data_IF_854094546165
#
_entry.id   IF_854094546165
#
_cell.length_a   1.000
_cell.length_b   1.000
_cell.length_c   1.000
_cell.angle_alpha   90.00
_cell.angle_beta   90.00
_cell.angle_gamma   90.00
#
_symmetry.space_group_name_H-M   'P 1'
#
loop_
_entity.id
_entity.type
_entity.pdbx_description
1 polymer ?
#
# COMPACT_ATOMS: atom_id res chain seq x y z
N UNK A 1 -0.03 -0.15 -6.08
CA UNK A 1 -0.88 0.18 -5.22
C UNK A 1 -2.28 0.14 -5.92
N UNK A 2 -4.00 -0.03 -5.16
CA UNK A 2 -4.96 0.11 -5.69
C UNK A 2 -5.55 0.97 -5.05
N UNK A 3 -6.19 2.22 -5.53
CA UNK A 3 -7.02 3.03 -5.08
C UNK A 3 -8.43 2.91 -4.20
N UNK A 4 -8.30 3.27 -2.93
CA UNK A 4 -9.71 2.68 -2.10
C UNK A 4 -9.42 1.17 -1.83
N UNK A 5 -8.96 0.43 -2.53
CA UNK A 5 -8.39 -1.02 -1.85
C UNK A 5 -7.40 -1.36 -0.53
N UNK A 6 -6.21 -0.54 -0.76
CA UNK A 6 -4.88 -0.89 -0.21
C UNK A 6 -3.86 0.36 0.23
N UNK A 7 -4.46 1.67 -0.32
CA UNK A 7 -4.62 2.82 0.29
C UNK A 7 -5.42 4.22 -0.75
N UNK A 8 -5.40 5.33 -0.26
CA UNK A 8 -5.60 6.39 -1.29
C UNK A 8 -4.94 7.01 -1.97
N UNK A 9 -5.49 7.65 -3.48
CA UNK A 9 -3.94 8.14 -3.56
C UNK A 9 -4.74 9.67 -3.73
N UNK A 10 -3.66 10.56 -3.62
CA UNK A 10 -4.50 11.82 -3.65
C UNK A 10 -2.88 12.65 -4.75
N UNK A 11 -3.24 13.45 -5.50
CA UNK A 11 -2.70 14.39 -6.85
C UNK A 11 -1.63 15.29 -5.83
N UNK A 12 -0.57 14.88 -6.41
CA UNK A 12 0.59 15.86 -5.76
C UNK A 12 0.37 17.02 -6.08
N UNK A 13 0.79 17.91 -4.59
CA UNK A 13 1.00 19.12 -4.36
C UNK A 13 -0.98 19.42 -3.82
N UNK A 14 -1.82 18.33 -4.08
CA UNK A 14 -3.11 18.42 -3.60
C UNK A 14 -3.17 18.62 -1.72
N UNK A 15 -3.01 19.35 -1.13
CA UNK A 15 -3.23 19.85 0.05
C UNK A 15 -4.69 19.38 0.92
N UNK A 16 -5.56 20.10 -0.41
CA UNK A 16 -6.68 20.05 0.05
C UNK A 16 -7.64 18.59 0.13
N UNK A 17 -7.40 17.88 -1.00
CA UNK A 17 -7.63 16.50 -1.20
C UNK A 17 -6.91 15.55 -0.24
N UNK A 18 -5.53 15.88 0.08
CA UNK A 18 -4.84 15.25 1.21
C UNK A 18 -5.53 14.84 2.58
N UNK A 19 -6.23 16.35 3.25
CA UNK A 19 -6.89 16.86 4.10
C UNK A 19 -7.81 16.21 4.18
N UNK A 20 -8.87 16.04 3.36
CA UNK A 20 -9.94 15.34 2.87
C UNK A 20 -10.01 14.05 3.26
N UNK A 21 -8.97 13.46 3.16
CA UNK A 21 -8.55 12.06 2.68
C UNK A 21 -8.93 11.65 4.71
N UNK A 22 -7.74 12.33 4.64
CA UNK A 22 -7.02 11.99 6.08
C UNK A 22 -8.41 12.37 7.31
N UNK A 23 -9.19 13.46 7.18
CA UNK A 23 -10.72 13.41 7.81
C UNK A 23 -11.17 12.47 7.52
N UNK A 24 -11.24 11.77 6.46
CA UNK A 24 -12.23 11.00 6.08
C UNK A 24 -11.64 9.42 7.41
N UNK A 25 -10.31 8.99 6.98
CA UNK A 25 -9.43 7.64 7.62
C UNK A 25 -10.06 7.94 9.28
N UNK A 26 -9.50 9.27 9.72
CA UNK A 26 -9.96 9.57 11.09
C UNK A 26 -11.00 9.01 11.78
N UNK A 27 -12.34 9.94 10.97
CA UNK A 27 -13.58 9.73 11.44
C UNK A 27 -14.28 7.95 10.94
N UNK A 28 -13.43 7.15 10.17
CA UNK A 28 -14.10 6.44 9.80
C UNK A 28 -13.09 4.72 10.12
N UNK A 29 -12.90 4.36 11.33
CA UNK A 29 -12.26 3.38 11.95
C UNK A 29 -12.07 2.02 10.78
N UNK A 30 -13.30 1.54 10.63
CA UNK A 30 -13.39 0.54 10.08
C UNK A 30 -12.70 0.73 8.53
N UNK A 31 -12.73 1.98 8.13
CA UNK A 31 -11.77 2.21 6.58
C UNK A 31 -10.54 1.78 6.80
N UNK A 32 -9.94 2.60 7.39
CA UNK A 32 -8.32 2.88 7.77
C UNK A 32 -7.97 1.27 7.78
N UNK A 33 -8.42 0.53 9.02
CA UNK A 33 -8.24 -1.04 9.23
C UNK A 33 -8.37 -1.60 8.22
N UNK A 34 -9.40 -1.44 7.21
CA UNK A 34 -9.40 -2.59 5.90
C UNK A 34 -8.48 -2.08 5.04
N UNK A 35 -8.05 -0.95 4.67
CA UNK A 35 -7.04 -0.57 3.90
C UNK A 35 -5.40 -0.97 4.52
N UNK A 36 -5.54 -0.91 6.07
CA UNK A 36 -3.83 -1.08 6.50
C UNK A 36 -3.73 -2.75 6.12
N UNK A 37 -4.75 -3.04 6.50
CA UNK A 37 -4.94 -5.05 6.25
C UNK A 37 -4.75 -5.49 4.92
N UNK A 38 -5.16 -4.78 3.82
CA UNK A 38 -5.41 -4.80 2.69
C UNK A 38 -3.88 -4.89 2.11
N UNK A 39 -3.52 -3.32 2.70
CA UNK A 39 -1.96 -2.74 2.69
C UNK A 39 -0.85 -4.18 2.95
N UNK A 40 -1.02 -4.23 3.88
CA UNK A 40 0.04 -5.00 4.78
C UNK A 40 -0.13 -7.36 3.50
N UNK A 41 -1.07 -7.42 3.58
CA UNK A 41 -1.22 -8.40 2.72
C UNK A 41 -0.76 -8.05 1.20
N UNK A 42 -1.19 -6.96 0.89
CA UNK A 42 0.30 -6.84 -0.50
C UNK A 42 1.72 -6.80 -0.06
N UNK A 43 1.94 -6.67 1.00
CA UNK A 43 3.48 -6.09 1.27
C UNK A 43 4.06 -7.95 0.48
N UNK A 44 3.45 -8.88 1.64
CA UNK A 44 3.64 -10.00 1.97
C UNK A 44 3.73 -10.81 0.59
N UNK A 45 2.61 -10.36 -0.62
CA UNK A 45 2.22 -10.57 -1.38
C UNK A 45 3.36 -10.73 -2.84
N UNK A 46 4.05 -9.54 -2.56
CA UNK A 46 4.89 -9.01 -3.83
C UNK A 46 6.39 -7.99 -3.33
N UNK A 47 6.15 -8.10 -2.29
CA UNK A 47 7.58 -7.69 -1.85
C UNK A 47 8.29 -8.51 -0.47
N UNK A 48 7.94 -9.55 -0.36
CA UNK A 48 8.30 -10.70 0.35
C UNK A 48 10.13 -10.25 -0.13
N UNK A 49 10.65 -10.68 0.86
CA UNK A 49 12.44 -10.11 0.79
C UNK A 49 12.70 -11.88 0.34
N UNK A 50 12.11 -12.66 0.74
CA UNK A 50 12.48 -14.06 0.47
C UNK A 50 12.74 -14.34 -1.26
N UNK A 51 11.02 -13.78 -1.83
CA UNK A 51 11.14 -14.12 -3.16
C UNK A 51 12.48 -12.91 -4.07
N UNK A 52 12.35 -11.84 -3.68
CA UNK A 52 13.62 -11.40 -3.90
C UNK A 52 14.46 -11.92 -4.28
N UNK A 53 15.18 -12.46 -3.24
CA UNK A 53 16.48 -12.81 -3.43
C UNK A 53 16.22 -14.33 -4.12
N UNK A 54 15.24 -15.09 -4.30
CA UNK A 54 15.54 -16.13 -5.04
C UNK A 54 15.03 -15.88 -6.54
N UNK A 55 15.08 -14.29 -7.03
CA UNK A 55 14.91 -13.79 -8.03
C UNK A 55 16.07 -13.20 -8.66
N UNK A 56 17.05 -13.03 -7.17
CA UNK A 56 18.71 -12.38 -7.78
C UNK A 56 19.44 -13.43 -8.06
N UNK A 57 19.28 -14.53 -7.19
CA UNK A 57 19.79 -16.08 -7.16
C UNK A 57 19.63 -16.38 -8.21
N UNK A 58 18.81 -16.37 -8.68
CA UNK A 58 18.44 -17.13 -9.93
C UNK A 58 18.89 -16.42 -11.24
N UNK A 59 18.77 -14.92 -11.31
CA UNK A 59 19.58 -13.86 -12.11
C UNK A 59 20.97 -14.42 -12.43
N UNK A 60 21.81 -14.52 -11.31
CA UNK A 60 23.00 -14.47 -11.03
C UNK A 60 23.39 -15.50 -11.33
N UNK A 61 23.26 -16.79 -10.98
CA UNK A 61 23.21 -18.06 -11.42
C UNK A 61 23.59 -18.62 -12.79
N UNK A 62 23.50 -17.32 -13.70
CA UNK A 62 23.60 -18.03 -15.21
C UNK A 62 25.30 -17.02 -15.35
#
# INVERSE_FOLDING_TARGET
MENDVNGIMVAPGDSDALAKQLERLITQPALRQALGENGLRRLHQHFDVELGIDQLVTLFAQ
#
